data_IF_503260543284
#
_entry.id   IF_503260543284
#
_cell.length_a   1.000
_cell.length_b   1.000
_cell.length_c   1.000
_cell.angle_alpha   90.00
_cell.angle_beta   90.00
_cell.angle_gamma   90.00
#
_symmetry.space_group_name_H-M   'P 1'
#
loop_
_entity.id
_entity.type
_entity.pdbx_description
1 polymer ?
#
# COMPACT_ATOMS: atom_id res chain seq x y z
N UNK A 1 13.93 -21.72 -5.87
CA UNK A 1 13.98 -21.35 -6.76
C UNK A 1 15.74 -22.37 -6.88
N UNK A 2 15.83 -23.80 -7.72
CA UNK A 2 17.12 -24.15 -7.77
C UNK A 2 17.68 -23.53 -9.44
N UNK A 3 18.52 -23.30 -9.82
CA UNK A 3 19.50 -22.75 -11.13
C UNK A 3 19.45 -24.19 -11.61
N UNK A 4 19.22 -24.39 -12.44
CA UNK A 4 19.74 -26.12 -13.31
C UNK A 4 21.23 -26.24 -13.48
N UNK A 5 21.90 -27.00 -13.74
CA UNK A 5 22.90 -27.38 -13.54
C UNK A 5 22.95 -27.24 -15.20
N UNK A 6 23.78 -26.10 -16.12
CA UNK A 6 23.92 -25.55 -17.37
C UNK A 6 25.01 -26.10 -17.90
N UNK A 7 25.12 -27.28 -18.77
CA UNK A 7 26.35 -27.41 -19.22
C UNK A 7 26.76 -26.44 -20.91
N UNK A 8 25.94 -25.85 -21.40
CA UNK A 8 25.61 -24.87 -22.84
C UNK A 8 25.65 -23.95 -22.29
N UNK A 9 25.10 -23.29 -23.62
CA UNK A 9 25.28 -21.61 -23.30
C UNK A 9 23.86 -20.86 -22.88
N UNK A 10 22.68 -21.99 -23.44
CA UNK A 10 21.03 -21.41 -23.32
C UNK A 10 20.18 -23.27 -22.70
N UNK A 11 19.79 -22.67 -21.57
CA UNK A 11 18.73 -23.71 -21.36
C UNK A 11 17.31 -23.08 -21.47
N UNK A 12 16.65 -24.52 -22.21
CA UNK A 12 15.05 -24.26 -22.11
C UNK A 12 14.10 -25.11 -21.37
N UNK A 13 13.20 -24.78 -20.42
CA UNK A 13 12.57 -25.40 -19.78
C UNK A 13 10.85 -24.90 -20.14
N UNK A 14 10.23 -25.97 -20.28
CA UNK A 14 8.20 -25.57 -20.02
C UNK A 14 7.93 -26.87 -19.17
N UNK A 15 6.91 -26.08 -18.60
CA UNK A 15 5.83 -27.49 -17.64
C UNK A 15 4.89 -28.35 -19.04
N UNK A 16 5.12 -27.56 -20.58
CA UNK A 16 4.19 -28.03 -21.46
C UNK A 16 5.39 -28.92 -22.24
N UNK A 17 5.34 -29.83 -22.56
CA UNK A 17 5.96 -31.09 -23.54
C UNK A 17 6.54 -30.64 -25.02
N UNK A 18 4.53 -29.88 -25.33
CA UNK A 18 4.83 -29.86 -26.65
C UNK A 18 5.45 -27.96 -26.86
N UNK A 19 5.64 -27.48 -25.97
CA UNK A 19 6.54 -26.17 -26.27
C UNK A 19 8.05 -26.25 -26.08
N UNK A 20 8.20 -27.64 -25.49
CA UNK A 20 9.78 -27.96 -25.94
C UNK A 20 9.82 -28.60 -26.88
N UNK A 21 9.25 -29.01 -27.72
CA UNK A 21 9.38 -29.66 -28.79
C UNK A 21 9.25 -28.66 -29.99
N UNK A 22 8.73 -27.38 -29.59
CA UNK A 22 8.59 -26.32 -30.86
C UNK A 22 10.65 -25.56 -30.82
N UNK A 23 10.61 -25.33 -29.73
CA UNK A 23 11.90 -25.28 -28.87
C UNK A 23 13.22 -25.82 -29.76
N UNK A 24 12.91 -27.05 -29.40
CA UNK A 24 13.82 -27.86 -29.75
C UNK A 24 13.84 -27.97 -31.56
N UNK A 25 12.87 -28.34 -32.08
CA UNK A 25 12.48 -27.86 -33.37
C UNK A 25 12.66 -26.69 -34.66
N UNK A 26 12.63 -25.68 -33.41
CA UNK A 26 12.30 -23.98 -34.19
C UNK A 26 14.31 -23.39 -33.61
N UNK A 27 14.61 -23.78 -32.80
CA UNK A 27 15.76 -23.03 -31.80
C UNK A 27 16.83 -23.69 -31.80
N UNK A 28 16.50 -24.89 -31.05
CA UNK A 28 18.01 -26.36 -30.99
C UNK A 28 18.56 -26.58 -32.43
N UNK A 29 17.47 -27.60 -32.46
CA UNK A 29 18.18 -28.09 -33.93
C UNK A 29 18.69 -27.62 -35.31
N UNK A 30 18.45 -25.89 -35.33
CA UNK A 30 19.05 -24.95 -35.75
C UNK A 30 20.33 -24.62 -35.87
N UNK A 31 20.28 -24.39 -34.65
CA UNK A 31 21.50 -23.95 -33.78
C UNK A 31 22.42 -24.68 -33.56
N UNK A 32 22.35 -26.02 -34.25
CA UNK A 32 23.50 -27.26 -34.01
C UNK A 32 24.70 -27.09 -34.88
N UNK A 33 25.56 -27.35 -34.51
CA UNK A 33 26.97 -26.40 -35.19
C UNK A 33 27.07 -24.92 -35.48
N UNK A 34 26.35 -24.21 -35.19
CA UNK A 34 26.18 -22.74 -34.70
C UNK A 34 27.56 -22.09 -34.04
N UNK A 35 28.04 -23.08 -33.00
CA UNK A 35 28.91 -22.85 -31.85
C UNK A 35 27.89 -22.28 -30.37
N UNK A 36 26.77 -21.89 -30.55
CA UNK A 36 26.01 -21.77 -29.27
C UNK A 36 25.17 -22.98 -29.17
N UNK A 37 25.69 -23.53 -27.44
CA UNK A 37 24.88 -24.26 -27.45
C UNK A 37 23.61 -24.28 -26.36
N UNK A 38 22.86 -25.05 -27.14
CA UNK A 38 20.99 -25.29 -26.25
C UNK A 38 20.61 -26.46 -25.53
N UNK A 39 20.02 -26.38 -24.51
CA UNK A 39 19.93 -27.35 -23.99
C UNK A 39 18.28 -27.59 -23.67
N UNK A 40 17.84 -28.76 -23.76
CA UNK A 40 16.50 -28.75 -23.70
C UNK A 40 16.24 -29.19 -22.01
N UNK A 41 15.98 -28.64 -21.04
CA UNK A 41 15.99 -29.18 -19.76
C UNK A 41 14.85 -29.97 -19.11
N UNK A 42 15.06 -31.15 -18.70
CA UNK A 42 13.45 -31.97 -18.25
C UNK A 42 13.04 -30.63 -17.36
N UNK A 43 11.76 -30.33 -17.20
CA UNK A 43 11.11 -29.85 -16.36
C UNK A 43 10.69 -30.42 -15.09
N UNK A 44 11.41 -29.70 -13.87
CA UNK A 44 11.05 -29.88 -12.42
C UNK A 44 10.13 -28.71 -11.68
N UNK A 45 9.32 -28.82 -10.71
CA UNK A 45 9.22 -27.76 -9.86
C UNK A 45 10.07 -26.84 -9.31
N UNK A 46 11.05 -27.30 -9.01
CA UNK A 46 12.41 -26.72 -8.38
C UNK A 46 13.08 -25.81 -8.98
N UNK A 47 12.72 -25.90 -10.27
CA UNK A 47 13.35 -24.71 -11.48
C UNK A 47 12.54 -23.15 -11.39
N UNK A 48 11.56 -23.49 -10.87
CA UNK A 48 10.73 -22.43 -11.05
C UNK A 48 10.39 -21.72 -9.58
N UNK A 49 10.30 -20.11 -9.17
CA UNK A 49 10.44 -19.86 -7.73
C UNK A 49 8.92 -20.25 -7.05
N UNK A 50 8.46 -21.41 -7.08
CA UNK A 50 7.15 -22.13 -6.24
C UNK A 50 7.64 -21.01 -5.64
N UNK A 51 6.15 -20.27 -5.26
CA UNK A 51 6.30 -19.71 -4.07
C UNK A 51 6.47 -18.20 -3.93
N UNK A 52 7.03 -17.29 -5.22
CA UNK A 52 7.48 -16.11 -5.46
C UNK A 52 6.24 -15.58 -5.69
N UNK A 53 6.56 -14.21 -6.35
CA UNK A 53 5.61 -13.14 -6.99
C UNK A 53 5.03 -13.91 -8.38
N UNK A 54 5.35 -14.85 -9.11
CA UNK A 54 5.02 -15.83 -9.90
C UNK A 54 3.82 -16.12 -9.17
N UNK A 55 2.94 -16.83 -9.58
CA UNK A 55 1.99 -17.68 -9.37
C UNK A 55 2.28 -19.06 -10.11
N UNK A 56 2.50 -19.22 -11.56
CA UNK A 56 2.48 -20.01 -12.58
C UNK A 56 3.81 -19.83 -13.05
N UNK A 57 4.61 -21.11 -13.63
CA UNK A 57 5.58 -21.06 -14.49
C UNK A 57 5.09 -20.30 -15.89
N UNK A 58 6.44 -19.79 -16.56
CA UNK A 58 5.69 -19.41 -17.97
C UNK A 58 6.13 -20.40 -19.15
N UNK A 59 5.42 -20.15 -20.39
CA UNK A 59 5.28 -21.45 -21.02
C UNK A 59 6.32 -21.88 -21.83
N UNK A 60 7.24 -20.80 -21.64
CA UNK A 60 8.67 -21.23 -22.10
C UNK A 60 9.67 -20.62 -21.24
N UNK A 61 10.93 -20.88 -20.50
CA UNK A 61 12.09 -20.44 -19.63
C UNK A 61 13.20 -20.81 -20.56
N UNK A 62 14.03 -19.85 -20.67
CA UNK A 62 15.11 -19.62 -20.99
C UNK A 62 16.35 -19.26 -19.78
N UNK A 63 17.14 -19.77 -19.90
CA UNK A 63 18.02 -19.83 -18.68
C UNK A 63 19.52 -19.80 -19.32
N UNK A 64 19.99 -18.02 -19.18
CA UNK A 64 21.26 -17.65 -19.69
C UNK A 64 22.52 -17.85 -19.28
N UNK A 65 23.18 -18.51 -19.74
CA UNK A 65 24.24 -18.60 -18.76
C UNK A 65 25.57 -17.31 -19.16
N UNK A 66 26.72 -17.38 -18.16
CA UNK A 66 27.16 -16.05 -18.19
C UNK A 66 28.30 -16.26 -19.33
N UNK A 67 28.21 -17.75 -19.98
CA UNK A 67 29.20 -17.73 -21.11
C UNK A 67 29.20 -17.62 -22.32
N UNK A 68 27.50 -17.50 -22.39
CA UNK A 68 26.38 -17.09 -23.58
C UNK A 68 26.43 -15.59 -23.83
N UNK A 69 26.61 -14.95 -22.35
CA UNK A 69 26.72 -13.29 -22.77
C UNK A 69 28.07 -13.15 -22.93
N UNK A 70 28.88 -13.55 -22.29
CA UNK A 70 30.41 -12.56 -22.58
C UNK A 70 31.13 -13.51 -24.23
N UNK A 71 31.08 -14.14 -24.80
CA UNK A 71 31.39 -14.67 -25.79
C UNK A 71 29.96 -14.68 -27.38
N UNK A 72 29.06 -14.18 -26.83
CA UNK A 72 27.92 -13.93 -27.71
C UNK A 72 27.32 -12.92 -28.00
N UNK A 73 26.59 -12.61 -26.73
CA UNK A 73 25.56 -11.75 -27.06
C UNK A 73 26.25 -10.15 -26.75
N UNK A 74 27.25 -9.82 -25.98
CA UNK A 74 27.95 -8.64 -25.61
C UNK A 74 28.48 -8.20 -27.04
N UNK A 75 29.49 -9.49 -27.40
CA UNK A 75 30.22 -9.65 -28.64
C UNK A 75 29.56 -9.14 -29.87
N UNK A 76 28.14 -9.14 -29.87
CA UNK A 76 27.07 -9.17 -31.30
C UNK A 76 27.81 -9.99 -32.12
N UNK A 77 27.80 -11.28 -31.76
CA UNK A 77 28.42 -12.18 -32.51
C UNK A 77 27.56 -12.68 -33.66
N UNK A 78 28.14 -12.84 -34.68
CA UNK A 78 27.29 -13.49 -36.19
C UNK A 78 26.54 -14.54 -35.41
N UNK A 79 27.04 -15.51 -34.74
CA UNK A 79 26.33 -16.69 -33.71
C UNK A 79 24.76 -16.20 -32.87
N UNK A 80 25.21 -14.87 -32.81
CA UNK A 80 24.09 -14.21 -31.93
C UNK A 80 22.97 -13.58 -32.88
N UNK A 81 23.76 -13.47 -33.93
CA UNK A 81 22.70 -13.22 -34.90
C UNK A 81 21.35 -14.03 -35.51
N UNK A 82 22.01 -15.33 -35.76
CA UNK A 82 21.25 -16.15 -36.10
C UNK A 82 20.94 -17.03 -35.27
N UNK A 83 20.90 -16.90 -33.57
CA UNK A 83 20.39 -17.24 -32.75
C UNK A 83 19.29 -15.85 -32.25
N UNK A 84 18.89 -15.08 -32.68
CA UNK A 84 18.07 -14.17 -32.66
C UNK A 84 16.96 -14.45 -33.95
N UNK A 85 17.57 -14.33 -34.39
CA UNK A 85 16.47 -15.34 -36.12
C UNK A 85 15.67 -16.38 -35.57
N UNK A 86 16.16 -16.89 -34.95
CA UNK A 86 15.48 -18.33 -34.81
C UNK A 86 14.91 -18.34 -33.52
N UNK A 87 15.01 -17.05 -32.76
CA UNK A 87 14.33 -17.31 -31.43
C UNK A 87 13.02 -16.30 -32.10
N UNK A 88 12.98 -15.20 -33.28
CA UNK A 88 11.97 -14.83 -33.53
C UNK A 88 10.72 -15.61 -34.31
N UNK A 89 11.58 -16.72 -34.94
CA UNK A 89 10.74 -18.15 -35.87
C UNK A 89 10.14 -19.14 -34.51
N UNK A 90 10.79 -19.15 -33.78
CA UNK A 90 10.37 -20.02 -32.31
C UNK A 90 8.62 -18.92 -31.55
N UNK A 91 9.09 -17.77 -31.81
CA UNK A 91 7.94 -17.05 -31.20
C UNK A 91 6.58 -16.80 -31.90
N UNK A 92 7.12 -16.37 -33.01
CA UNK A 92 6.24 -16.33 -33.81
C UNK A 92 5.00 -17.63 -34.06
N UNK A 93 5.61 -19.05 -33.37
CA UNK A 93 4.28 -19.98 -33.58
C UNK A 93 3.11 -19.75 -32.65
N UNK A 94 4.11 -18.78 -31.49
CA UNK A 94 3.35 -18.12 -30.31
C UNK A 94 2.35 -17.38 -30.15
N UNK A 95 2.19 -16.56 -31.41
CA UNK A 95 1.61 -15.20 -31.79
C UNK A 95 0.11 -15.78 -32.06
N UNK A 96 -0.54 -14.53 -31.31
CA UNK A 96 -2.28 -14.88 -31.55
C UNK A 96 -2.59 -16.02 -30.00
N UNK A 97 -1.69 -17.46 -29.63
CA UNK A 97 -1.67 -17.97 -28.68
C UNK A 97 -2.29 -18.04 -27.71
N UNK A 98 -1.44 -17.03 -27.10
CA UNK A 98 -1.25 -16.72 -25.72
C UNK A 98 -2.06 -14.98 -25.95
N UNK A 99 -3.21 -15.14 -24.82
CA UNK A 99 -4.09 -13.58 -24.25
C UNK A 99 -2.69 -12.30 -23.92
N UNK A 100 -2.54 -11.41 -23.73
CA UNK A 100 -1.97 -10.64 -23.14
C UNK A 100 -1.99 -10.52 -22.05
N UNK A 101 -1.10 -11.06 -20.61
CA UNK A 101 -1.44 -11.00 -19.49
C UNK A 101 -0.63 -9.55 -18.69
N UNK A 102 -2.33 -9.16 -18.07
CA UNK A 102 -2.21 -8.03 -17.39
C UNK A 102 -1.58 -8.40 -16.06
N UNK A 103 -0.68 -9.33 -15.65
CA UNK A 103 -0.58 -9.55 -14.18
C UNK A 103 0.76 -10.02 -14.36
N UNK A 104 1.55 -9.01 -13.59
CA UNK A 104 2.59 -9.30 -13.24
C UNK A 104 2.97 -10.83 -12.57
N UNK A 105 2.11 -11.72 -12.11
CA UNK A 105 2.52 -12.79 -11.47
C UNK A 105 2.11 -13.77 -12.31
N UNK A 106 2.16 -13.85 -13.92
CA UNK A 106 2.46 -14.48 -15.07
C UNK A 106 3.03 -13.57 -16.06
N UNK A 107 4.29 -14.55 -16.76
CA UNK A 107 4.42 -13.92 -18.06
C UNK A 107 4.47 -14.94 -19.16
N UNK A 108 4.27 -14.85 -20.38
CA UNK A 108 4.17 -16.12 -21.76
C UNK A 108 5.77 -16.69 -21.74
N UNK A 109 6.83 -15.45 -21.19
CA UNK A 109 8.14 -16.47 -21.78
C UNK A 109 8.50 -15.71 -20.78
N UNK A 110 9.53 -16.25 -20.01
CA UNK A 110 10.49 -15.27 -19.13
C UNK A 110 12.01 -16.21 -19.08
N UNK A 111 13.01 -14.98 -19.09
CA UNK A 111 14.41 -14.96 -19.09
C UNK A 111 14.76 -15.28 -17.60
N UNK A 112 15.78 -15.97 -17.56
CA UNK A 112 16.56 -16.11 -16.38
C UNK A 112 17.67 -16.55 -16.15
N UNK A 113 18.58 -15.32 -15.56
CA UNK A 113 20.12 -15.00 -15.31
C UNK A 113 20.84 -15.20 -13.83
N UNK A 114 21.70 -15.74 -13.54
CA UNK A 114 22.56 -16.31 -12.65
C UNK A 114 23.54 -14.61 -12.14
N UNK A 115 23.93 -14.13 -11.90
CA UNK A 115 25.08 -13.68 -11.23
C UNK A 115 25.91 -14.31 -10.57
N UNK A 116 27.30 -13.57 -10.52
CA UNK A 116 28.84 -14.36 -9.51
C UNK A 116 28.10 -14.44 -8.21
N UNK A 117 26.73 -13.72 -8.03
CA UNK A 117 27.03 -13.41 -5.93
C UNK A 117 25.25 -14.45 -5.73
N UNK A 118 25.17 -15.27 -6.74
CA UNK A 118 23.98 -16.27 -6.87
C UNK A 118 22.95 -15.21 -7.04
N UNK A 119 22.43 -13.78 -7.45
CA UNK A 119 21.43 -13.58 -7.49
C UNK A 119 20.88 -13.69 -8.80
N UNK A 120 19.36 -14.14 -9.01
CA UNK A 120 18.66 -14.59 -10.25
C UNK A 120 17.75 -12.88 -10.69
N UNK A 121 18.10 -12.98 -11.90
CA UNK A 121 17.46 -11.41 -12.82
C UNK A 121 16.51 -12.80 -13.26
N UNK A 122 15.02 -12.01 -13.13
CA UNK A 122 13.90 -12.50 -13.83
C UNK A 122 13.50 -11.37 -14.51
N UNK A 123 13.31 -11.85 -16.12
CA UNK A 123 12.68 -10.98 -16.64
C UNK A 123 11.13 -11.70 -16.86
N UNK A 124 10.34 -10.72 -17.32
CA UNK A 124 8.97 -11.13 -17.62
C UNK A 124 8.81 -10.95 -19.21
N UNK A 125 7.71 -11.85 -19.60
CA UNK A 125 7.72 -11.00 -20.96
C UNK A 125 6.09 -11.46 -21.00
N UNK A 126 5.55 -10.29 -20.78
CA UNK A 126 3.98 -10.73 -20.82
C UNK A 126 2.94 -10.19 -21.71
N UNK A 127 3.67 -9.40 -22.99
CA UNK A 127 2.73 -8.98 -24.16
C UNK A 127 2.32 -10.25 -24.70
N UNK A 128 1.68 -9.68 -26.26
CA UNK A 128 1.18 -10.63 -27.24
C UNK A 128 1.83 -10.48 -28.65
N UNK A 129 2.50 -9.63 -28.75
CA UNK A 129 3.11 -9.31 -29.85
C UNK A 129 4.22 -9.70 -30.13
N UNK A 130 4.80 -10.35 -31.27
CA UNK A 130 5.91 -10.84 -31.33
C UNK A 130 7.01 -9.66 -31.33
N UNK A 131 6.76 -8.09 -31.92
CA UNK A 131 7.95 -7.26 -31.98
C UNK A 131 8.09 -6.94 -30.79
N UNK A 132 6.97 -6.58 -29.74
CA UNK A 132 7.81 -6.17 -27.87
C UNK A 132 8.24 -7.71 -27.34
N UNK A 133 8.21 -9.25 -27.78
CA UNK A 133 8.49 -9.85 -27.23
C UNK A 133 10.15 -9.40 -28.07
N UNK A 134 10.48 -9.73 -28.56
CA UNK A 134 12.14 -9.60 -29.59
C UNK A 134 12.78 -8.24 -28.88
N UNK A 135 12.03 -6.86 -29.07
CA UNK A 135 12.80 -6.02 -28.25
C UNK A 135 12.89 -6.24 -26.95
N UNK A 136 11.72 -6.87 -26.31
CA UNK A 136 11.82 -7.26 -24.80
C UNK A 136 13.51 -8.25 -24.50
N UNK A 137 13.58 -8.98 -25.28
CA UNK A 137 14.47 -9.98 -25.65
C UNK A 137 16.23 -9.15 -25.52
N UNK A 138 15.80 -8.64 -26.62
CA UNK A 138 17.15 -7.51 -27.05
C UNK A 138 17.53 -6.57 -25.82
N UNK A 139 16.22 -5.98 -25.23
CA UNK A 139 16.49 -5.11 -23.97
C UNK A 139 17.30 -5.90 -22.75
N UNK A 140 16.64 -7.35 -22.03
CA UNK A 140 17.00 -8.08 -21.33
C UNK A 140 18.68 -7.98 -21.00
N UNK A 141 19.33 -8.43 -22.61
CA UNK A 141 20.78 -8.59 -22.45
C UNK A 141 21.41 -7.79 -22.61
N UNK A 142 21.22 -6.57 -23.32
CA UNK A 142 21.49 -4.66 -22.47
C UNK A 142 21.35 -4.99 -20.57
N UNK A 143 19.89 -5.04 -20.62
CA UNK A 143 20.41 -4.97 -18.74
C UNK A 143 21.22 -5.93 -17.99
N UNK A 144 21.01 -7.20 -18.53
CA UNK A 144 21.71 -8.10 -17.69
C UNK A 144 23.74 -7.95 -18.05
N UNK A 145 23.97 -6.91 -18.97
CA UNK A 145 25.17 -6.45 -18.90
C UNK A 145 25.23 -5.64 -18.28
N UNK A 146 24.65 -4.63 -18.21
CA UNK A 146 24.50 -2.93 -17.46
C UNK A 146 24.49 -3.47 -16.05
N UNK A 147 23.73 -4.62 -15.50
CA UNK A 147 24.26 -5.04 -14.29
C UNK A 147 25.06 -5.62 -13.84
N UNK A 148 25.53 -6.73 -14.62
CA UNK A 148 27.05 -6.81 -14.55
C UNK A 148 28.48 -6.42 -14.46
N UNK A 149 28.23 -4.97 -15.68
CA UNK A 149 29.33 -4.53 -15.11
C UNK A 149 28.98 -2.59 -14.57
N UNK A 150 28.03 -3.19 -13.78
CA UNK A 150 27.71 -1.40 -13.01
C UNK A 150 27.59 -0.88 -13.95
N UNK A 151 27.28 -0.64 -14.97
CA UNK A 151 26.83 0.64 -15.86
C UNK A 151 25.88 1.51 -15.79
N UNK A 152 24.65 1.12 -15.34
CA UNK A 152 23.77 1.81 -15.60
C UNK A 152 23.35 1.68 -14.08
N UNK A 153 23.52 2.67 -13.18
CA UNK A 153 23.64 3.14 -12.13
C UNK A 153 22.08 3.45 -11.46
N UNK A 154 20.93 3.28 -12.31
CA UNK A 154 19.61 4.06 -12.05
C UNK A 154 19.13 2.36 -11.90
N UNK A 155 19.77 1.18 -13.15
CA UNK A 155 18.53 0.02 -12.24
C UNK A 155 19.49 -0.93 -11.35
N UNK A 156 20.93 -0.40 -11.31
CA UNK A 156 21.80 -1.06 -9.93
C UNK A 156 20.95 -0.24 -8.68
N UNK A 157 20.80 0.72 -8.59
CA UNK A 157 20.30 1.33 -7.66
C UNK A 157 18.64 0.99 -7.27
N UNK A 158 17.91 0.40 -8.16
CA UNK A 158 16.72 0.01 -8.06
C UNK A 158 16.31 -1.54 -7.67
N UNK A 159 17.64 -2.08 -8.07
CA UNK A 159 17.39 -3.42 -7.32
C UNK A 159 17.98 -3.19 -6.79
N UNK A 160 18.94 -3.04 -6.00
CA UNK A 160 19.13 -3.17 -4.46
C UNK A 160 18.58 -1.84 -3.45
N UNK A 161 17.72 -1.50 -4.04
CA UNK A 161 16.46 -0.76 -3.39
C UNK A 161 15.17 -1.81 -3.20
N UNK A 162 14.83 -2.46 -4.25
CA UNK A 162 13.83 -3.36 -3.75
C UNK A 162 14.19 -4.68 -3.08
N UNK A 163 12.93 -5.35 -2.30
CA UNK A 163 12.93 -6.20 -1.36
C UNK A 163 13.17 -7.44 -1.93
N UNK A 164 14.13 -8.56 -1.55
CA UNK A 164 14.75 -9.48 -2.32
C UNK A 164 14.31 -10.77 -1.39
N UNK A 165 13.82 -11.53 -1.62
CA UNK A 165 13.72 -13.03 -0.73
C UNK A 165 14.72 -13.87 -0.24
N UNK A 166 14.85 -14.52 0.47
CA UNK A 166 15.81 -15.61 0.62
C UNK A 166 16.86 -16.09 -0.17
N UNK A 167 15.56 -16.52 -1.62
CA UNK A 167 16.21 -16.81 -2.80
C UNK A 167 16.89 -16.26 -3.91
N UNK A 168 16.93 -14.62 -3.61
CA UNK A 168 17.93 -13.85 -4.44
C UNK A 168 16.99 -13.39 -5.52
N UNK A 169 16.04 -13.58 -5.59
CA UNK A 169 15.36 -12.81 -7.14
C UNK A 169 14.83 -11.84 -7.40
N UNK A 170 15.45 -11.27 -8.29
CA UNK A 170 14.73 -9.68 -8.89
C UNK A 170 14.01 -10.20 -9.80
N UNK A 171 12.75 -9.94 -9.88
CA UNK A 171 11.90 -9.58 -11.10
C UNK A 171 11.84 -8.20 -11.78
N UNK A 172 11.63 -8.22 -12.96
CA UNK A 172 11.89 -7.48 -14.23
C UNK A 172 10.75 -7.27 -14.87
N UNK A 173 9.62 -6.16 -15.30
CA UNK A 173 8.68 -6.83 -16.16
C UNK A 173 8.89 -5.37 -17.10
N UNK A 174 8.52 -5.51 -18.81
CA UNK A 174 8.89 -4.81 -19.54
C UNK A 174 7.81 -4.20 -20.03
N UNK A 175 7.82 -2.58 -19.69
CA UNK A 175 6.23 -1.98 -19.77
C UNK A 175 7.31 -0.37 -20.58
N UNK A 176 6.88 0.43 -21.50
CA UNK A 176 7.59 1.68 -22.12
C UNK A 176 9.11 1.91 -22.38
N UNK A 177 9.05 0.55 -23.57
CA UNK A 177 10.13 0.17 -24.13
C UNK A 177 11.49 0.24 -22.89
N UNK A 178 10.59 -0.25 -21.47
CA UNK A 178 12.56 -1.07 -20.53
C UNK A 178 11.86 -1.61 -19.94
N UNK A 179 12.78 -2.21 -19.17
CA UNK A 179 13.13 -3.22 -17.82
C UNK A 179 12.36 -2.29 -17.02
N UNK A 180 11.54 -2.76 -15.90
CA UNK A 180 11.55 -1.91 -14.55
C UNK A 180 11.59 -2.74 -13.78
N UNK A 181 11.99 -2.55 -12.73
CA UNK A 181 12.69 -3.20 -11.43
C UNK A 181 11.39 -3.90 -10.70
N UNK A 182 10.33 -4.77 -10.30
CA UNK A 182 9.27 -4.82 -9.57
C UNK A 182 9.42 -5.10 -8.28
N UNK A 183 9.28 -4.48 -7.32
CA UNK A 183 9.25 -5.04 -5.95
C UNK A 183 7.93 -5.96 -5.59
N UNK A 184 8.27 -6.77 -5.03
CA UNK A 184 7.34 -8.13 -5.05
C UNK A 184 6.57 -7.62 -3.44
N UNK A 185 7.23 -7.17 -2.85
CA UNK A 185 6.19 -7.03 -1.42
C UNK A 185 5.47 -5.89 -1.65
N UNK A 186 5.97 -4.89 -2.41
CA UNK A 186 5.18 -3.52 -2.95
C UNK A 186 3.91 -4.07 -3.76
N UNK A 187 4.03 -5.04 -5.07
CA UNK A 187 2.74 -5.26 -5.46
C UNK A 187 2.06 -6.23 -4.59
N UNK A 188 2.34 -7.31 -3.65
CA UNK A 188 1.18 -8.10 -3.10
C UNK A 188 0.84 -7.15 -2.04
N UNK A 189 1.64 -6.03 -1.24
CA UNK A 189 0.71 -5.53 -0.17
C UNK A 189 -0.34 -4.73 -0.92
N UNK A 190 0.05 -4.02 -2.17
CA UNK A 190 -0.62 -3.28 -3.28
C UNK A 190 -2.15 -4.07 -3.49
N UNK A 191 -2.06 -5.28 -3.86
CA UNK A 191 -3.58 -6.71 -3.82
C UNK A 191 -4.04 -6.70 -2.77
N UNK A 192 -3.29 -7.08 -1.60
CA UNK A 192 -3.30 -7.13 -0.61
C UNK A 192 -4.42 -5.77 0.43
N UNK A 193 -4.30 -5.04 -0.31
CA UNK A 193 -4.74 -3.40 0.35
C UNK A 193 -6.03 -3.60 -0.64
N UNK A 194 -5.90 -3.39 -1.56
CA UNK A 194 -7.26 -3.29 -2.73
C UNK A 194 -8.24 -4.31 -2.50
N UNK A 195 -8.27 -5.31 -2.16
CA UNK A 195 -8.84 -6.42 -2.30
C UNK A 195 -9.70 -6.31 -0.28
N UNK A 196 -8.76 -5.72 0.43
CA UNK A 196 -9.11 -5.40 2.06
C UNK A 196 -10.42 -4.23 1.67
N UNK A 197 -9.79 -3.21 1.61
CA UNK A 197 -10.72 -1.91 0.83
C UNK A 197 -11.98 -2.10 0.53
N UNK A 198 -12.09 -2.99 -0.63
CA UNK A 198 -13.32 -3.52 -1.37
C UNK A 198 -14.96 -4.05 -0.62
N UNK A 199 -13.63 -4.94 0.52
CA UNK A 199 -15.14 -5.65 1.60
C UNK A 199 -14.98 -5.12 3.36
N UNK A 200 -14.14 -3.88 3.48
CA UNK A 200 -13.99 -3.35 4.79
C UNK A 200 -15.05 -2.23 5.16
N UNK A 201 -15.01 -2.08 6.32
CA UNK A 201 -15.82 -0.68 6.73
C UNK A 201 -14.83 0.08 7.48
N UNK A 202 -14.94 1.54 7.53
CA UNK A 202 -14.01 2.41 7.23
C UNK A 202 -13.97 2.72 8.82
N UNK A 203 -15.09 2.30 9.49
CA UNK A 203 -15.38 2.21 10.58
C UNK A 203 -14.58 1.46 11.71
N UNK A 204 -13.87 0.58 11.17
CA UNK A 204 -13.51 -1.21 11.67
C UNK A 204 -11.63 -0.02 11.85
N UNK A 205 -11.36 -1.53 13.01
CA UNK A 205 -9.56 -1.69 12.80
C UNK A 205 -9.09 -2.15 11.79
N UNK A 206 -8.21 -1.86 11.26
CA UNK A 206 -7.25 -2.59 10.45
C UNK A 206 -6.88 -4.00 10.82
N UNK A 207 -6.78 -5.04 9.91
CA UNK A 207 -6.56 -6.22 10.78
C UNK A 207 -4.72 -6.13 10.74
N UNK A 208 -4.38 -7.22 10.95
CA UNK A 208 -3.01 -7.63 11.37
C UNK A 208 -2.80 -8.53 10.53
N UNK A 209 -2.23 -8.35 9.16
CA UNK A 209 -1.63 -9.49 8.52
C UNK A 209 0.16 -9.79 8.37
N UNK A 210 -0.03 -11.20 8.31
CA UNK A 210 1.30 -11.92 8.83
C UNK A 210 1.61 -12.38 7.09
N UNK A 211 2.79 -11.71 6.53
CA UNK A 211 3.43 -12.73 4.85
C UNK A 211 4.39 -13.13 5.66
N UNK A 212 4.61 -14.33 5.16
CA UNK A 212 5.64 -14.58 4.71
C UNK A 212 6.60 -14.83 3.95
N UNK A 213 7.58 -13.94 4.23
CA UNK A 213 8.69 -13.51 4.08
C UNK A 213 9.41 -14.20 2.17
N UNK A 214 9.15 -15.63 1.96
CA UNK A 214 9.76 -16.17 1.51
C UNK A 214 8.64 -17.00 0.38
N UNK A 215 7.67 -16.74 1.11
CA UNK A 215 6.31 -16.99 0.39
C UNK A 215 4.97 -16.35 0.37
N UNK A 216 5.05 -15.67 -1.03
CA UNK A 216 4.15 -14.54 -0.72
C UNK A 216 2.53 -14.76 -0.91
N UNK A 217 2.78 -16.72 -1.39
CA UNK A 217 1.37 -17.12 -1.68
C UNK A 217 0.28 -17.11 -0.15
N UNK A 218 1.48 -17.44 1.20
CA UNK A 218 0.92 -17.81 2.19
C UNK A 218 1.18 -16.65 3.70
N UNK A 219 0.02 -16.19 3.70
CA UNK A 219 -0.81 -15.08 4.79
C UNK A 219 -1.57 -15.86 5.50
N UNK A 220 -1.53 -15.12 6.82
CA UNK A 220 -2.72 -15.22 7.71
C UNK A 220 -3.26 -13.83 7.90
N UNK A 221 -4.60 -13.59 8.21
CA UNK A 221 -4.89 -12.37 8.14
C UNK A 221 -5.57 -12.34 9.60
N UNK A 222 -5.74 -11.58 10.35
CA UNK A 222 -6.47 -11.64 12.44
C UNK A 222 -6.79 -10.50 12.38
N UNK A 223 -7.70 -10.79 12.52
CA UNK A 223 -9.41 -9.61 13.35
C UNK A 223 -8.33 -9.43 14.78
N UNK A 224 -8.53 -7.94 15.38
CA UNK A 224 -8.33 -7.91 16.43
C UNK A 224 -10.10 -7.71 16.67
N UNK A 225 -10.28 -8.90 16.75
CA UNK A 225 -12.13 -9.19 17.44
C UNK A 225 -12.32 -8.76 18.92
N UNK A 226 -13.46 -8.10 19.07
CA UNK A 226 -13.83 -8.13 20.39
C UNK A 226 -15.23 -9.30 20.60
N UNK A 227 -14.97 -9.60 21.80
CA UNK A 227 -16.31 -10.31 22.61
C UNK A 227 -17.17 -9.43 22.80
N UNK A 228 -18.58 -8.88 22.62
CA UNK A 228 -18.65 -7.76 23.60
C UNK A 228 -20.10 -9.05 24.35
N UNK A 229 -20.05 -8.65 25.41
CA UNK A 229 -20.98 -9.31 26.60
C UNK A 229 -22.25 -8.26 27.13
N UNK A 230 -23.41 -8.59 26.69
CA UNK A 230 -24.52 -7.52 27.15
C UNK A 230 -26.03 -8.89 27.33
N UNK A 231 -26.46 -8.46 28.21
CA UNK A 231 -28.14 -9.47 28.34
C UNK A 231 -28.18 -10.11 28.30
N UNK A 232 -27.20 -11.19 29.00
CA UNK A 232 -26.71 -13.13 29.31
C UNK A 232 -25.92 -13.43 27.87
N UNK A 233 -26.05 -12.48 27.09
CA UNK A 233 -25.47 -13.13 25.39
C UNK A 233 -23.96 -12.22 25.04
N UNK A 234 -23.27 -13.14 23.88
CA UNK A 234 -22.31 -12.58 23.79
C UNK A 234 -22.08 -12.61 21.83
N UNK A 235 -21.37 -11.57 21.79
CA UNK A 235 -21.39 -11.47 20.02
C UNK A 235 -19.70 -11.24 20.22
N UNK A 236 -19.29 -11.68 18.92
CA UNK A 236 -17.91 -11.34 18.30
C UNK A 236 -18.12 -10.51 17.29
N UNK A 237 -17.48 -9.05 17.31
CA UNK A 237 -17.26 -8.16 16.43
C UNK A 237 -16.21 -8.20 16.11
N UNK A 238 -16.05 -7.09 15.17
CA UNK A 238 -14.56 -6.32 14.49
C UNK A 238 -14.25 -5.28 15.78
N UNK A 239 -13.16 -5.31 16.16
CA UNK A 239 -13.26 -3.77 16.81
C UNK A 239 -13.03 -2.51 16.02
N UNK A 240 -14.14 -1.59 16.42
CA UNK A 240 -13.72 -0.22 16.09
C UNK A 240 -12.94 0.27 15.95
N UNK A 241 -12.39 1.34 15.39
CA UNK A 241 -11.85 2.45 15.91
C UNK A 241 -12.32 3.52 15.70
N UNK A 242 -12.40 4.35 17.06
CA UNK A 242 -13.02 5.48 17.65
C UNK A 242 -13.18 6.37 16.71
N UNK A 243 -11.55 6.77 16.69
CA UNK A 243 -11.45 7.80 15.28
C UNK A 243 -12.63 7.63 14.40
N UNK A 244 -12.29 6.73 13.63
CA UNK A 244 -12.96 6.68 12.63
C UNK A 244 -14.44 6.68 12.84
N UNK A 245 -15.07 6.48 13.98
CA UNK A 245 -16.48 6.04 14.48
C UNK A 245 -16.80 7.72 14.72
N UNK A 246 -16.23 8.37 15.44
CA UNK A 246 -16.67 9.87 15.66
C UNK A 246 -16.55 10.95 14.55
N UNK A 247 -15.36 10.53 13.08
CA UNK A 247 -15.03 11.12 12.17
C UNK A 247 -16.77 11.22 11.43
N UNK A 248 -16.92 9.67 11.11
CA UNK A 248 -18.21 9.31 10.76
C UNK A 248 -19.36 10.23 11.17
N UNK A 249 -19.35 10.29 12.48
CA UNK A 249 -20.76 10.87 13.36
C UNK A 249 -20.42 12.56 12.99
N UNK A 250 -19.45 13.01 13.13
CA UNK A 250 -19.04 14.62 12.50
C UNK A 250 -18.99 14.75 10.86
N UNK A 251 -18.66 13.92 9.98
CA UNK A 251 -19.09 13.72 8.45
C UNK A 251 -20.58 13.62 7.96
N UNK A 252 -21.28 12.63 8.87
CA UNK A 252 -22.62 12.59 8.27
C UNK A 252 -23.48 14.17 8.57
N UNK A 253 -23.47 14.36 9.93
CA UNK A 253 -23.95 15.66 10.48
C UNK A 253 -23.38 16.96 10.15
N UNK A 254 -22.61 16.85 9.53
CA UNK A 254 -21.81 17.81 8.43
C UNK A 254 -22.34 18.25 7.36
N UNK A 255 -22.68 17.00 6.95
CA UNK A 255 -22.83 17.11 5.22
C UNK A 255 -24.77 17.23 5.43
N UNK A 256 -25.39 16.98 6.35
CA UNK A 256 -26.85 16.59 6.74
C UNK A 256 -27.08 18.33 7.04
N UNK A 257 -26.02 18.89 7.77
CA UNK A 257 -26.38 20.60 8.31
C UNK A 257 -26.10 21.20 7.11
N UNK A 258 -25.17 20.98 6.05
CA UNK A 258 -25.24 21.87 4.70
C UNK A 258 -26.19 21.56 3.76
N UNK A 259 -26.65 20.73 3.42
CA UNK A 259 -27.97 20.09 2.91
C UNK A 259 -29.48 20.88 3.67
N UNK A 260 -29.57 20.61 5.40
CA UNK A 260 -30.72 21.21 5.42
C UNK A 260 -30.59 23.29 5.62
N UNK A 261 -29.41 23.22 5.72
CA UNK A 261 -28.51 24.47 5.44
C UNK A 261 -29.61 25.52 4.52
N UNK A 262 -29.22 24.28 3.52
CA UNK A 262 -29.65 25.37 1.50
C UNK A 262 -31.13 24.69 1.40
N UNK A 263 -31.62 23.92 2.23
CA UNK A 263 -33.02 24.02 1.80
C UNK A 263 -33.92 24.43 3.07
N UNK A 264 -33.60 24.94 3.52
CA UNK A 264 -34.56 25.33 4.79
C UNK A 264 -34.28 27.12 5.60
N UNK A 265 -32.75 26.97 5.67
CA UNK A 265 -32.40 28.32 6.08
C UNK A 265 -31.96 28.95 5.10
N UNK A 266 -31.52 28.99 4.16
CA UNK A 266 -31.22 29.99 3.19
C UNK A 266 -32.54 29.80 2.02
N UNK A 267 -33.54 30.95 2.85
CA UNK A 267 -34.56 31.18 2.12
C UNK A 267 -34.57 32.17 0.70
N UNK A 268 -34.44 31.43 -0.18
CA UNK A 268 -33.99 32.40 -1.95
C UNK A 268 -35.34 33.28 -2.40
N UNK A 269 -35.74 33.89 -1.71
CA UNK A 269 -36.86 34.80 -1.53
C UNK A 269 -36.24 36.10 -1.03
N UNK A 270 -36.36 36.83 -2.08
CA UNK A 270 -35.20 38.01 -1.80
C UNK A 270 -36.18 39.34 -1.19
N UNK A 271 -37.25 38.97 -0.49
CA UNK A 271 -38.08 39.88 0.23
C UNK A 271 -38.81 39.15 1.54
N UNK A 272 -37.90 38.91 2.93
CA UNK A 272 -37.97 39.21 3.96
C UNK A 272 -38.20 40.72 4.59
N UNK A 273 -39.58 41.04 3.75
CA UNK A 273 -40.10 42.16 4.79
C UNK A 273 -40.49 42.19 6.15
N UNK A 274 -39.51 42.50 7.09
CA UNK A 274 -39.76 43.16 8.59
C UNK A 274 -40.77 42.39 9.20
N UNK A 275 -41.38 41.27 9.04
CA UNK A 275 -41.53 40.30 10.09
C UNK A 275 -41.13 38.80 10.64
N UNK A 276 -41.66 39.02 12.10
CA UNK A 276 -40.67 38.24 12.91
C UNK A 276 -40.97 36.75 12.06
N UNK A 277 -40.21 35.56 12.36
CA UNK A 277 -40.24 34.33 11.74
C UNK A 277 -41.06 33.45 12.73
N UNK A 278 -41.65 32.83 11.67
CA UNK A 278 -42.76 31.78 12.15
C UNK A 278 -42.12 30.80 13.39
N UNK A 279 -42.93 30.09 13.97
CA UNK A 279 -42.72 29.32 15.25
C UNK A 279 -42.32 27.57 14.42
N UNK A 280 -42.69 27.71 13.61
CA UNK A 280 -41.64 26.67 12.31
C UNK A 280 -40.73 26.67 11.41
N UNK A 281 -40.38 28.07 10.85
CA UNK A 281 -39.46 28.78 10.58
C UNK A 281 -38.17 28.53 12.01
N UNK A 282 -38.36 29.48 12.79
CA UNK A 282 -37.24 29.22 14.21
C UNK A 282 -37.26 27.34 14.95
N UNK A 283 -38.23 26.40 14.35
CA UNK A 283 -37.74 25.12 14.83
C UNK A 283 -36.21 24.39 13.84
N UNK A 284 -36.53 25.06 12.71
CA UNK A 284 -35.85 24.83 11.68
C UNK A 284 -34.32 25.28 11.65
N UNK A 285 -34.06 26.27 12.54
CA UNK A 285 -33.26 26.67 12.67
C UNK A 285 -32.86 25.94 14.09
N UNK A 286 -33.59 25.66 14.57
CA UNK A 286 -33.15 24.42 16.34
C UNK A 286 -32.34 23.18 15.74
N UNK A 287 -33.20 22.75 15.25
CA UNK A 287 -32.82 21.69 14.15
C UNK A 287 -31.84 21.63 13.91
N UNK A 288 -31.36 22.55 12.56
CA UNK A 288 -29.86 23.27 12.15
C UNK A 288 -28.90 23.13 13.09
N UNK A 289 -29.10 23.71 14.23
CA UNK A 289 -28.03 24.31 15.37
C UNK A 289 -28.06 22.09 16.31
N UNK A 290 -28.45 21.72 16.21
CA UNK A 290 -28.31 20.38 16.61
C UNK A 290 -27.08 19.79 15.90
N UNK A 291 -27.69 19.56 14.69
CA UNK A 291 -26.41 19.07 13.43
C UNK A 291 -25.09 19.64 13.60
N UNK A 292 -24.86 21.38 13.31
CA UNK A 292 -23.86 21.45 13.22
C UNK A 292 -23.06 21.89 14.37
N UNK A 293 -23.88 21.68 15.70
CA UNK A 293 -23.10 21.51 17.12
C UNK A 293 -22.44 19.95 17.14
N UNK A 294 -23.52 18.91 16.84
CA UNK A 294 -23.01 18.00 16.87
C UNK A 294 -22.07 17.29 16.11
N UNK A 295 -21.77 17.75 14.68
CA UNK A 295 -20.74 17.59 14.10
C UNK A 295 -19.44 18.40 14.68
N UNK A 296 -19.48 19.82 14.87
CA UNK A 296 -18.67 20.63 16.14
C UNK A 296 -17.95 19.82 17.00
N UNK A 297 -18.77 19.00 18.06
CA UNK A 297 -18.20 18.58 18.76
C UNK A 297 -17.93 17.20 18.44
N UNK A 298 -18.00 16.33 17.44
CA UNK A 298 -17.66 15.04 17.20
C UNK A 298 -15.95 15.45 16.24
N UNK A 299 -16.01 16.67 15.73
CA UNK A 299 -14.66 16.71 15.18
C UNK A 299 -13.48 16.75 16.11
N UNK A 300 -13.64 17.28 17.52
CA UNK A 300 -12.95 17.65 18.35
C UNK A 300 -12.60 16.09 19.19
N UNK A 301 -14.37 15.29 19.38
CA UNK A 301 -13.79 13.97 19.72
C UNK A 301 -12.87 12.82 19.10
N UNK A 302 -12.97 13.38 17.62
CA UNK A 302 -12.14 12.75 16.83
C UNK A 302 -10.66 12.82 17.07
N UNK A 303 -10.43 14.22 17.52
CA UNK A 303 -9.13 14.52 17.39
C UNK A 303 -8.16 14.05 18.60
N UNK A 304 -9.03 13.89 19.76
CA UNK A 304 -8.81 13.54 21.38
C UNK A 304 -8.62 12.01 21.15
N UNK A 305 -9.52 11.35 20.78
CA UNK A 305 -9.05 9.83 20.57
C UNK A 305 -8.39 9.81 19.24
N UNK A 306 -7.71 10.14 18.28
CA UNK A 306 -6.46 10.21 17.35
C UNK A 306 -5.28 10.53 18.57
N UNK A 307 -5.31 11.31 19.48
CA UNK A 307 -4.16 11.47 20.15
C UNK A 307 -3.86 10.43 21.32
N UNK A 308 -4.85 10.14 22.00
CA UNK A 308 -5.57 8.96 22.66
C UNK A 308 -4.94 7.73 21.98
N UNK A 309 -4.92 7.41 21.23
CA UNK A 309 -4.67 6.33 20.23
C UNK A 309 -3.17 6.41 19.91
N UNK A 310 -2.62 7.06 19.46
CA UNK A 310 -1.12 7.18 18.93
C UNK A 310 -0.12 7.28 20.57
N UNK A 311 -0.62 7.91 21.65
CA UNK A 311 -0.08 8.21 22.77
C UNK A 311 0.14 6.62 23.40
N UNK A 312 -1.54 5.26 23.66
CA UNK A 312 -1.37 4.21 23.86
C UNK A 312 -0.30 3.31 23.44
N UNK A 313 -0.09 3.25 22.42
CA UNK A 313 0.42 2.40 21.18
C UNK A 313 1.93 3.38 21.04
N UNK A 314 2.55 4.52 21.25
CA UNK A 314 3.87 4.62 21.44
C UNK A 314 4.18 4.72 23.08
N UNK A 315 5.23 3.74 22.71
CA UNK A 315 6.10 3.30 24.12
C UNK A 315 6.25 4.09 25.60
N UNK A 316 5.87 3.91 26.72
CA UNK A 316 6.08 5.01 27.61
C UNK A 316 7.86 5.40 26.99
N UNK A 317 7.42 7.01 26.66
CA UNK A 317 8.41 8.08 25.92
C UNK A 317 9.16 8.52 27.34
N UNK A 318 10.33 8.67 26.90
CA UNK A 318 11.34 9.81 28.09
C UNK A 318 11.13 10.99 27.11
N UNK A 319 10.62 12.09 27.76
CA UNK A 319 10.64 13.39 27.17
C UNK A 319 12.10 13.91 27.62
N UNK A 320 12.09 15.17 26.48
CA UNK A 320 13.60 15.62 26.75
C UNK A 320 14.33 15.99 27.54
N UNK A 321 13.35 16.12 28.92
CA UNK A 321 14.31 16.38 30.36
C UNK A 321 14.22 15.51 31.13
N UNK A 322 13.96 14.30 30.78
CA UNK A 322 14.23 12.38 30.95
C UNK A 322 12.69 12.29 32.11
N UNK A 323 11.65 12.97 32.00
CA UNK A 323 10.69 12.81 32.77
C UNK A 323 10.01 11.82 31.79
N UNK A 324 9.39 10.58 32.35
CA UNK A 324 8.68 9.81 31.30
C UNK A 324 7.20 10.16 31.05
N UNK A 325 6.84 10.50 29.91
CA UNK A 325 5.66 10.35 29.92
C UNK A 325 4.48 9.58 29.87
N UNK A 326 3.57 9.30 30.96
CA UNK A 326 2.61 8.19 31.67
C UNK A 326 1.61 8.77 30.93
N UNK A 327 0.66 7.62 30.64
CA UNK A 327 -0.64 8.24 30.38
C UNK A 327 -1.43 9.01 30.99
N UNK A 328 -0.73 9.08 31.90
CA UNK A 328 -1.17 10.44 33.30
C UNK A 328 -1.29 11.98 32.41
N UNK A 329 -0.08 12.50 31.69
CA UNK A 329 0.71 13.14 31.25
C UNK A 329 -0.63 14.01 29.70
N UNK A 330 -1.11 12.62 29.70
CA UNK A 330 -2.52 12.87 28.20
C UNK A 330 -3.54 13.39 28.81
N UNK A 331 -3.62 13.09 30.37
CA UNK A 331 -5.04 13.83 31.23
C UNK A 331 -4.30 15.42 31.52
N UNK A 332 -3.22 15.38 31.48
CA UNK A 332 -3.06 17.05 32.07
C UNK A 332 -2.88 18.03 30.89
N UNK A 333 -2.89 17.81 29.82
CA UNK A 333 -2.56 18.46 28.56
C UNK A 333 -4.21 18.73 28.37
N UNK A 334 -4.44 20.50 27.60
CA UNK A 334 -5.32 20.74 27.06
C UNK A 334 -5.03 20.29 25.35
N UNK A 335 -6.08 19.96 24.53
CA UNK A 335 -5.97 19.50 23.33
C UNK A 335 -5.12 20.26 22.02
N UNK A 336 -4.69 21.53 22.41
CA UNK A 336 -3.63 22.15 21.68
C UNK A 336 -2.07 22.14 22.30
N UNK A 337 -1.76 21.62 23.49
CA UNK A 337 -0.81 21.27 23.98
C UNK A 337 -0.49 20.19 23.80
N UNK A 338 -1.39 18.94 23.70
CA UNK A 338 -1.44 17.45 23.05
C UNK A 338 -0.63 18.05 21.54
N UNK A 339 -1.23 18.50 20.86
CA UNK A 339 -0.95 18.26 19.21
C UNK A 339 0.43 18.95 19.32
N UNK A 340 0.95 20.18 19.92
CA UNK A 340 2.01 21.05 20.08
C UNK A 340 3.45 20.09 20.73
N UNK A 341 3.01 19.57 21.99
CA UNK A 341 3.69 18.94 22.48
C UNK A 341 3.75 17.37 22.09
N UNK A 342 3.12 16.82 22.84
CA UNK A 342 2.94 15.31 22.96
C UNK A 342 2.57 15.07 21.31
N UNK A 343 1.91 14.78 20.70
CA UNK A 343 2.22 14.31 19.11
C UNK A 343 3.63 14.52 18.48
N UNK A 344 4.35 15.95 18.36
CA UNK A 344 5.30 16.50 18.20
C UNK A 344 6.36 15.46 18.47
N UNK A 345 6.54 15.26 19.37
CA UNK A 345 7.50 14.82 20.52
C UNK A 345 7.54 12.96 19.78
N UNK A 346 6.37 12.29 19.46
CA UNK A 346 5.98 10.90 19.48
C UNK A 346 6.09 10.88 18.16
N UNK A 347 5.89 11.56 17.31
CA UNK A 347 5.90 11.41 15.94
C UNK A 347 7.15 12.35 15.32
N UNK A 348 7.73 12.85 16.34
CA UNK A 348 9.38 13.88 15.91
C UNK A 348 8.88 14.30 14.59
N UNK A 349 8.14 15.51 14.69
CA UNK A 349 7.16 16.44 13.61
C UNK A 349 7.92 17.53 13.87
N UNK A 350 8.00 18.42 12.66
CA UNK A 350 7.72 19.98 13.33
C UNK A 350 6.74 20.64 13.81
N UNK A 351 7.12 22.09 14.10
CA UNK A 351 6.29 22.81 15.21
C UNK A 351 4.83 22.58 14.37
N UNK A 352 3.87 22.51 14.81
CA UNK A 352 2.62 22.01 14.20
C UNK A 352 2.25 22.99 14.04
N UNK A 353 2.62 24.61 14.92
CA UNK A 353 1.90 26.07 14.72
C UNK A 353 2.38 26.65 13.66
N UNK A 354 3.42 26.63 13.03
CA UNK A 354 3.59 26.90 11.34
C UNK A 354 2.67 25.67 10.27
N UNK A 355 1.81 24.93 10.76
CA UNK A 355 0.98 24.14 9.97
C UNK A 355 0.30 25.27 9.17
N UNK A 356 -0.67 25.28 8.12
CA UNK A 356 -1.53 26.05 7.41
C UNK A 356 -2.74 25.68 7.83
N UNK A 357 -2.88 24.43 8.61
CA UNK A 357 -4.76 24.43 9.34
C UNK A 357 -4.49 25.18 10.45
N UNK A 358 -2.99 25.21 11.31
CA UNK A 358 -3.16 25.34 12.56
C UNK A 358 -4.08 27.02 13.24
N UNK A 359 -4.50 28.25 12.10
CA UNK A 359 -4.99 29.00 12.17
C UNK A 359 -6.61 28.80 12.33
N UNK A 360 -6.76 28.06 12.00
CA UNK A 360 -7.96 27.40 11.72
C UNK A 360 -8.48 26.60 12.89
N UNK A 361 -7.42 26.11 12.96
CA UNK A 361 -8.02 25.06 14.45
C UNK A 361 -7.98 26.03 15.87
N UNK A 362 -7.06 27.09 15.46
CA UNK A 362 -7.60 28.26 16.68
C UNK A 362 -9.00 29.07 16.84
N UNK A 363 -9.30 28.84 15.60
CA UNK A 363 -10.69 29.51 15.13
C UNK A 363 -11.58 28.40 15.65
N UNK A 364 -11.61 26.91 15.37
CA UNK A 364 -12.52 26.33 15.48
C UNK A 364 -12.62 25.87 17.04
N UNK A 365 -11.37 25.44 17.99
CA UNK A 365 -11.13 25.35 19.05
C UNK A 365 -11.81 26.63 20.22
N UNK A 366 -12.04 27.50 19.74
CA UNK A 366 -12.67 29.09 20.29
C UNK A 366 -14.06 28.86 20.10
N UNK A 367 -14.51 28.63 18.29
CA UNK A 367 -16.31 27.84 18.39
C UNK A 367 -16.62 26.92 19.24
N UNK A 368 -15.73 25.98 19.18
CA UNK A 368 -15.98 24.79 20.17
C UNK A 368 -16.11 25.21 21.57
N UNK A 369 -15.21 26.09 22.26
CA UNK A 369 -15.08 26.17 23.51
C UNK A 369 -16.41 27.24 24.39
N UNK A 370 -16.66 28.41 23.03
CA UNK A 370 -17.86 28.99 23.15
C UNK A 370 -19.31 27.97 23.38
N UNK A 371 -19.29 27.35 22.40
CA UNK A 371 -20.09 26.05 22.77
C UNK A 371 -20.37 24.95 23.65
N UNK A 372 -19.20 24.56 24.39
CA UNK A 372 -19.69 24.06 25.40
C UNK A 372 -19.25 24.19 27.43
N UNK A 373 -18.66 25.61 26.94
CA UNK A 373 -19.17 26.60 28.02
C UNK A 373 -19.57 27.84 27.50
N UNK A 374 -20.57 27.48 27.39
CA UNK A 374 -21.67 28.34 27.35
C UNK A 374 -21.90 29.50 28.21
N UNK A 375 -21.71 30.80 27.82
CA UNK A 375 -21.92 32.10 28.27
C UNK A 375 -22.77 32.97 27.88
N UNK A 376 -23.73 33.60 28.73
CA UNK A 376 -24.76 34.48 27.93
C UNK A 376 -24.64 35.46 27.16
N UNK A 377 -23.26 35.87 27.63
CA UNK A 377 -23.12 37.24 26.85
C UNK A 377 -22.27 36.95 25.45
N UNK A 378 -22.22 36.01 25.37
CA UNK A 378 -21.84 35.53 23.79
C UNK A 378 -22.45 34.53 23.22
N UNK A 379 -23.41 34.31 23.49
CA UNK A 379 -24.46 33.09 23.09
C UNK A 379 -24.92 33.68 21.39
N UNK A 380 -25.54 34.59 21.29
CA UNK A 380 -25.95 35.40 19.91
C UNK A 380 -24.83 35.12 18.84
N UNK A 381 -23.66 35.81 19.21
CA UNK A 381 -22.94 35.61 18.49
C UNK A 381 -22.62 34.50 18.08
N UNK A 382 -22.38 33.21 19.25
CA UNK A 382 -21.92 32.04 18.99
C UNK A 382 -23.14 31.43 17.80
N UNK A 383 -24.27 31.25 18.01
CA UNK A 383 -24.99 31.15 16.64
C UNK A 383 -25.52 32.00 15.48
N UNK A 384 -24.65 32.92 15.56
CA UNK A 384 -24.53 33.66 14.10
C UNK A 384 -23.48 33.29 13.56
N UNK A 385 -22.77 32.39 14.16
CA UNK A 385 -21.03 32.11 13.75
C UNK A 385 -21.55 30.75 12.93
N UNK A 386 -22.09 30.09 13.77
CA UNK A 386 -22.61 28.66 12.95
C UNK A 386 -23.55 29.00 11.81
N UNK A 387 -24.12 30.14 11.37
CA UNK A 387 -24.56 29.89 10.53
C UNK A 387 -23.73 30.45 9.14
N UNK A 388 -22.31 30.86 9.32
CA UNK A 388 -21.68 31.22 8.35
C UNK A 388 -20.93 29.87 7.87
N UNK A 389 -21.26 30.35 6.29
CA UNK A 389 -20.76 28.85 5.75
C UNK A 389 -19.20 28.71 5.72
N UNK A 390 -18.37 29.21 6.31
CA UNK A 390 -16.73 28.87 6.58
C UNK A 390 -17.15 28.37 7.63
N UNK A 391 -18.20 27.82 8.50
CA UNK A 391 -17.81 26.94 9.56
C UNK A 391 -17.82 25.51 9.25
N UNK A 392 -18.15 25.38 7.97
CA UNK A 392 -18.76 23.82 7.51
C UNK A 392 -17.00 23.52 7.12
N UNK A 393 -16.05 24.53 6.43
CA UNK A 393 -14.68 24.35 6.28
C UNK A 393 -13.86 24.28 7.61
N UNK A 394 -14.13 25.11 8.76
CA UNK A 394 -13.52 25.24 9.63
C UNK A 394 -14.06 23.76 10.60
N UNK A 395 -14.78 22.87 10.75
CA UNK A 395 -15.42 21.74 11.43
C UNK A 395 -14.22 20.70 10.52
N UNK A 396 -14.46 21.45 8.98
CA UNK A 396 -13.33 19.78 8.25
C UNK A 396 -12.00 19.98 8.87
N UNK A 397 -11.42 20.97 9.21
CA UNK A 397 -10.22 20.85 9.65
C UNK A 397 -9.80 19.99 10.12
N UNK A 398 -10.30 18.99 10.76
CA UNK A 398 -9.66 17.99 11.92
C UNK A 398 -9.32 16.54 11.41
N UNK A 399 -9.69 16.89 9.94
CA UNK A 399 -9.41 15.85 8.89
C UNK A 399 -7.70 15.95 8.18
N UNK A 400 -7.70 17.49 8.15
CA UNK A 400 -6.04 17.53 7.53
C UNK A 400 -5.17 17.79 9.10
N UNK A 401 -5.38 18.17 9.92
CA UNK A 401 -4.88 17.53 11.39
C UNK A 401 -4.32 16.15 11.48
N UNK A 402 -5.36 15.59 11.32
CA UNK A 402 -5.05 13.94 11.26
C UNK A 402 -4.39 13.58 9.95
N UNK A 403 -4.54 13.81 9.01
CA UNK A 403 -3.78 13.62 7.75
C UNK A 403 -2.76 14.30 8.11
N UNK A 404 -2.31 15.63 8.21
CA UNK A 404 -0.61 15.80 8.95
C UNK A 404 -0.26 15.26 9.55
N UNK A 405 -0.40 14.58 10.58
CA UNK A 405 0.12 13.51 11.44
C UNK A 405 0.47 11.99 11.08
N UNK A 406 -0.70 11.93 9.87
CA UNK A 406 -0.43 10.74 9.30
C UNK A 406 0.71 10.28 8.46
N UNK A 407 1.26 11.36 7.43
CA UNK A 407 2.17 11.27 7.34
C UNK A 407 3.31 11.62 7.88
N UNK A 408 3.61 11.99 9.03
CA UNK A 408 4.50 11.74 10.09
C UNK A 408 4.61 10.44 11.01
N UNK A 409 3.87 9.45 10.78
CA UNK A 409 3.11 7.95 11.19
C UNK A 409 3.89 7.46 10.00
N UNK A 410 3.53 7.42 9.08
CA UNK A 410 4.44 6.83 8.19
C UNK A 410 5.78 6.82 7.92
N UNK A 411 6.81 8.02 8.08
CA UNK A 411 7.97 8.18 8.09
C UNK A 411 8.75 8.10 9.34
N UNK A 412 8.13 7.98 10.85
CA UNK A 412 8.74 8.20 11.91
C UNK A 412 8.33 7.22 12.72
N UNK A 413 7.56 6.86 12.75
CA UNK A 413 6.29 5.36 13.33
C UNK A 413 5.57 4.85 12.78
N UNK A 414 6.31 4.05 11.16
CA UNK A 414 5.39 3.30 10.10
C UNK A 414 4.76 1.95 11.58
N UNK A 415 4.90 1.44 12.22
CA UNK A 415 4.09 0.75 12.99
C UNK A 415 3.08 0.88 13.99
N UNK A 416 2.67 2.09 13.56
CA UNK A 416 1.41 2.94 14.16
C UNK A 416 0.53 2.72 12.76
N UNK A 417 0.81 2.60 11.48
CA UNK A 417 -0.14 2.61 10.24
C UNK A 417 -1.07 1.97 11.01
N UNK A 418 -0.71 0.43 11.13
CA UNK A 418 -2.19 -0.17 11.25
C UNK A 418 -2.90 -0.56 12.37
N UNK A 419 -2.49 1.00 13.40
CA UNK A 419 -3.92 1.54 14.38
C UNK A 419 -4.52 2.48 13.48
N UNK A 420 -3.88 3.30 12.67
CA UNK A 420 -4.44 4.32 12.21
C UNK A 420 -5.50 4.08 11.37
N UNK A 421 -6.41 5.16 11.47
CA UNK A 421 -7.68 5.24 10.70
C UNK A 421 -7.92 5.33 9.45
N UNK A 422 -8.90 4.79 9.17
CA UNK A 422 -9.22 4.82 7.59
C UNK A 422 -9.91 6.42 7.24
N UNK A 423 -10.23 6.81 5.66
CA UNK A 423 -10.15 7.74 4.97
C UNK A 423 -9.66 9.42 5.02
N UNK A 424 -7.81 8.77 6.24
CA UNK A 424 -7.39 10.19 6.15
C UNK A 424 -6.42 10.05 5.55
N UNK A 425 -6.11 9.26 4.30
CA UNK A 425 -4.72 9.12 3.16
C UNK A 425 -4.03 7.95 3.83
N UNK A 426 -3.85 7.51 4.77
CA UNK A 426 -3.17 6.25 4.93
C UNK A 426 -3.71 5.53 5.78
N UNK A 427 -4.53 4.46 4.22
CA UNK A 427 -5.84 3.64 4.72
C UNK A 427 -5.00 2.13 4.89
N UNK A 428 -3.67 1.88 4.13
CA UNK A 428 -3.36 0.90 3.61
C UNK A 428 -2.98 0.00 4.59
N UNK A 429 -2.92 -1.15 4.94
CA UNK A 429 -2.41 -1.92 5.65
C UNK A 429 -0.65 -2.50 5.29
N UNK A 430 0.04 -2.90 6.10
CA UNK A 430 1.10 -3.06 6.26
C UNK A 430 1.69 -4.42 6.60
N UNK A 431 1.50 -5.58 5.63
CA UNK A 431 2.16 -6.67 6.64
C UNK A 431 3.41 -6.81 7.29
N UNK A 432 3.54 -7.85 8.10
CA UNK A 432 4.20 -7.86 8.88
C UNK A 432 5.22 -9.21 8.39
N UNK A 433 5.97 -9.28 8.01
CA UNK A 433 7.02 -10.27 7.48
C UNK A 433 7.24 -11.00 8.49
N UNK A 434 7.17 -12.58 8.44
CA UNK A 434 7.67 -13.51 9.36
C UNK A 434 8.17 -14.62 8.85
N UNK A 435 8.76 -15.55 8.98
CA UNK A 435 8.96 -16.74 8.99
C UNK A 435 8.93 -18.29 9.49
N UNK A 436 8.77 -19.20 9.16
CA UNK A 436 8.18 -20.53 9.90
C UNK A 436 8.32 -20.24 11.27
N UNK A 437 9.67 -19.86 11.98
CA UNK A 437 10.30 -20.13 13.63
C UNK A 437 9.17 -19.19 14.09
N UNK A 438 9.21 -17.54 13.63
CA UNK A 438 8.24 -16.59 14.12
C UNK A 438 6.86 -17.12 14.07
N UNK A 439 6.19 -17.62 12.84
CA UNK A 439 4.71 -18.13 13.35
C UNK A 439 4.09 -19.65 14.48
N UNK A 440 5.46 -19.82 14.15
CA UNK A 440 5.17 -21.32 15.30
C UNK A 440 5.59 -20.56 16.93
N UNK A 441 5.94 -19.82 16.95
CA UNK A 441 5.92 -18.82 17.79
C UNK A 441 4.71 -17.84 18.53
N UNK A 442 4.20 -17.25 17.42
CA UNK A 442 3.04 -16.96 17.73
C UNK A 442 1.91 -17.70 17.54
N UNK A 443 2.00 -18.75 16.59
CA UNK A 443 0.83 -20.16 17.18
C UNK A 443 0.67 -20.48 18.32
N UNK A 444 1.74 -20.72 18.42
CA UNK A 444 2.19 -21.67 20.69
C UNK A 444 1.16 -20.68 21.18
N UNK A 445 1.96 -18.85 21.08
CA UNK A 445 1.87 -17.86 21.99
C UNK A 445 -0.09 -17.98 22.19
N UNK A 446 -0.68 -17.72 21.10
CA UNK A 446 -2.26 -17.61 20.86
C UNK A 446 -3.21 -18.72 21.13
N UNK A 447 -2.36 -19.93 21.03
CA UNK A 447 -3.11 -21.73 21.38
C UNK A 447 -2.37 -21.86 22.96
N UNK A 448 -1.66 -21.40 23.32
CA UNK A 448 -1.10 -21.89 24.64
C UNK A 448 -0.93 -20.32 25.54
N UNK A 449 -1.89 -19.80 25.84
CA UNK A 449 -1.46 -18.62 26.62
C UNK A 449 -1.26 -19.09 27.95
N UNK A 450 0.03 -18.88 28.15
CA UNK A 450 0.73 -19.22 29.32
C UNK A 450 0.11 -18.54 30.81
#
# INVERSE_FOLDING_TARGET
>A
MKWPKLTGDIGIASPNQTYLLFAEQKLQVPMCNTGISIEILMWARDLFPENGLIGNPSNLSFYISKKFMEFHSQKQSTEFGVFMENLETLFAVFVGYFSSQDSIRSAVFSIYYLDEHENTLLFQLSDNSLENWMDSVREAFVAIHEWTSGTNQVLVNSLKACYVSKQKIYYLSYEDDKWNVVDPLAEVTGELNQRYKENNDPRARKPDILLYQDDFSKKHIFSDDWVLKFDDRSVLMIRPNDVSIYAKICDRNLKEAQVFFDEYILDRNEYNHHTFPTMDKQKKYLDYFELITTALIFSFTALEAFINMMVAKGHPYLAKNGKRITKKATEEYNLSDKLKILLKDILSTPDPQQAVWWEDFRKLLKLRNQTIHTKESVSEKRYSKLLEKDTYRLIGVYKDIISYYGYYVKLNAPDLLDVFPYDFGYDQVNPRLIDEQEYERIYKFLHNPS
#
